data_IF_973228195078
#
_entry.id   IF_973228195078
#
_cell.length_a   1.000
_cell.length_b   1.000
_cell.length_c   1.000
_cell.angle_alpha   90.00
_cell.angle_beta   90.00
_cell.angle_gamma   90.00
#
_symmetry.space_group_name_H-M   'P 1'
#
loop_
_entity.id
_entity.type
_entity.pdbx_description
1 polymer ?
#
# COMPACT_ATOMS: atom_id res chain seq x y z
N UNK A 1 7.06 18.70 -19.71
CA UNK A 1 7.04 17.60 -18.61
C UNK A 1 7.20 16.49 -19.04
N UNK A 2 8.06 15.16 -18.63
CA UNK A 2 8.02 14.18 -18.58
C UNK A 2 6.61 13.87 -17.81
N UNK A 3 6.22 12.92 -18.64
CA UNK A 3 4.99 11.81 -18.50
C UNK A 3 5.24 10.31 -17.85
N UNK A 4 5.95 9.76 -16.93
CA UNK A 4 6.36 8.58 -16.76
C UNK A 4 5.04 8.14 -17.23
N UNK A 5 4.94 6.85 -18.51
CA UNK A 5 4.20 5.93 -18.73
C UNK A 5 3.56 4.74 -17.57
N UNK A 6 2.53 4.42 -17.90
CA UNK A 6 1.33 3.93 -16.76
C UNK A 6 1.85 2.55 -16.44
N UNK A 7 2.88 1.91 -17.09
CA UNK A 7 3.82 1.03 -16.88
C UNK A 7 4.96 1.42 -16.06
N UNK A 8 4.90 2.34 -15.64
CA UNK A 8 5.99 2.60 -14.96
C UNK A 8 5.37 2.46 -13.44
N UNK A 9 4.26 3.37 -13.40
CA UNK A 9 3.81 3.66 -12.17
C UNK A 9 2.87 2.09 -11.58
N UNK A 10 2.78 1.23 -12.71
CA UNK A 10 2.57 0.01 -12.49
C UNK A 10 3.56 -1.04 -11.97
N UNK A 11 4.53 -1.14 -12.90
CA UNK A 11 5.61 -1.95 -11.78
C UNK A 11 6.36 -1.23 -10.52
N UNK A 12 6.13 -0.12 -10.38
CA UNK A 12 6.45 0.41 -8.96
C UNK A 12 5.40 -0.25 -8.04
N UNK A 13 3.93 -0.05 -8.33
CA UNK A 13 3.12 -0.56 -7.36
C UNK A 13 3.27 -1.91 -7.30
N UNK A 14 3.48 -2.85 -8.17
CA UNK A 14 3.47 -4.23 -8.06
C UNK A 14 4.88 -4.89 -6.81
N UNK A 15 5.81 -3.91 -7.11
CA UNK A 15 7.56 -4.07 -6.16
C UNK A 15 6.51 -3.66 -4.57
N UNK A 16 5.71 -2.82 -4.76
CA UNK A 16 5.17 -2.45 -2.85
C UNK A 16 4.47 -3.45 -2.17
N UNK A 17 3.66 -3.86 -3.59
CA UNK A 17 2.70 -5.23 -3.17
C UNK A 17 3.27 -6.54 -2.91
N UNK A 18 4.53 -7.12 -3.85
CA UNK A 18 5.63 -7.92 -3.70
C UNK A 18 6.37 -8.03 -2.63
N UNK A 19 6.75 -6.82 -2.08
CA UNK A 19 7.37 -6.58 -0.73
C UNK A 19 6.56 -6.80 0.60
N UNK A 20 5.45 -6.39 0.38
CA UNK A 20 4.28 -6.21 1.50
C UNK A 20 4.19 -8.12 1.82
N UNK A 21 3.96 -8.93 0.94
CA UNK A 21 3.92 -9.92 1.06
C UNK A 21 5.19 -10.88 1.46
N UNK A 22 6.10 -10.64 1.08
CA UNK A 22 7.59 -11.13 1.30
C UNK A 22 7.71 -10.61 3.03
N UNK A 23 6.97 -9.85 3.43
CA UNK A 23 7.53 -9.42 4.68
C UNK A 23 6.29 -8.86 5.40
N UNK A 24 5.64 -9.60 5.81
CA UNK A 24 4.05 -8.89 6.47
C UNK A 24 3.75 -8.68 7.72
N UNK A 25 4.87 -8.90 8.56
CA UNK A 25 5.35 -8.52 10.13
C UNK A 25 5.99 -7.17 9.94
N UNK A 26 5.80 -6.83 8.72
CA UNK A 26 6.96 -5.34 8.98
C UNK A 26 6.45 -4.28 7.83
N UNK A 27 6.11 -4.99 6.74
CA UNK A 27 4.85 -4.11 5.62
C UNK A 27 3.70 -4.64 5.59
N UNK A 28 2.71 -3.94 6.19
CA UNK A 28 1.14 -3.85 6.15
C UNK A 28 0.51 -2.90 5.03
N UNK A 29 -0.01 -4.25 3.47
CA UNK A 29 -0.46 -3.36 2.95
C UNK A 29 -1.57 -2.24 2.86
N UNK A 30 -2.34 -1.59 2.30
CA UNK A 30 -3.26 -0.90 2.61
C UNK A 30 -4.01 -0.39 1.48
N UNK A 31 -5.53 -0.47 1.54
CA UNK A 31 -6.22 0.15 0.26
C UNK A 31 -6.59 1.35 0.22
N UNK A 32 -5.42 2.12 -0.67
CA UNK A 32 -5.98 3.65 -0.95
C UNK A 32 -6.93 4.00 -2.07
N UNK A 33 -7.63 2.88 -2.27
CA UNK A 33 -8.82 3.13 -2.97
C UNK A 33 -9.85 3.56 -2.01
N UNK A 34 -9.80 3.53 -1.03
CA UNK A 34 -11.22 4.06 0.26
C UNK A 34 -10.91 5.55 0.45
N UNK A 35 -12.27 6.03 1.44
CA UNK A 35 -11.97 7.03 1.56
C UNK A 35 -10.86 7.40 2.81
N UNK A 36 -10.24 8.80 3.11
CA UNK A 36 -9.93 8.93 4.14
C UNK A 36 -10.20 8.36 6.01
N UNK A 37 -10.99 8.29 5.82
CA UNK A 37 -11.75 7.65 7.18
C UNK A 37 -11.62 6.26 7.12
N UNK A 38 -12.02 5.41 6.06
CA UNK A 38 -11.80 4.09 6.34
C UNK A 38 -10.19 3.80 6.39
N UNK A 39 -9.50 4.49 5.98
CA UNK A 39 -8.07 4.18 6.08
C UNK A 39 -7.58 4.60 7.24
N UNK A 40 -7.93 5.38 7.42
CA UNK A 40 -7.73 5.66 9.44
C UNK A 40 -7.93 4.52 10.16
N UNK A 41 -8.92 4.25 10.16
CA UNK A 41 -9.44 3.44 10.58
C UNK A 41 -9.17 1.55 10.65
N UNK A 42 -8.31 1.65 9.24
CA UNK A 42 -7.63 0.44 8.97
C UNK A 42 -6.47 0.24 9.51
N UNK A 43 -5.54 1.55 9.29
CA UNK A 43 -4.40 1.64 10.31
C UNK A 43 -4.40 1.72 11.90
N UNK A 44 -5.54 2.06 12.08
CA UNK A 44 -5.51 2.00 13.79
C UNK A 44 -6.12 0.67 14.11
N UNK A 45 -6.64 -0.77 13.23
CA UNK A 45 -6.70 -1.72 13.58
C UNK A 45 -5.56 -2.45 13.71
N UNK A 46 -4.71 -2.69 12.40
CA UNK A 46 -3.40 -2.93 12.17
C UNK A 46 -2.93 -2.77 13.75
N UNK A 47 -2.45 -1.41 13.69
CA UNK A 47 -1.33 -1.01 15.05
C UNK A 47 -1.61 -1.34 16.19
N UNK A 48 -3.16 -1.86 17.06
CA UNK A 48 -3.92 -2.22 18.12
C UNK A 48 -3.51 -3.94 18.06
N UNK A 49 -3.09 -4.76 16.66
CA UNK A 49 -2.39 -6.26 16.99
C UNK A 49 -1.38 -6.14 16.93
N UNK A 50 -0.16 -4.93 16.77
CA UNK A 50 1.33 -5.28 16.73
C UNK A 50 1.52 -5.31 18.42
#
# INVERSE_FOLDING_TARGET
IEQESLDFFNRVRNTYIARSEQYPERIKLIDASQNVENISNEIQKILKTL
#
